data_IF_854685923156
#
_entry.id   IF_854685923156
#
_cell.length_a   1.000
_cell.length_b   1.000
_cell.length_c   1.000
_cell.angle_alpha   90.00
_cell.angle_beta   90.00
_cell.angle_gamma   90.00
#
_symmetry.space_group_name_H-M   'P 1'
#
loop_
_entity.id
_entity.type
_entity.pdbx_description
1 polymer ?
#
# COMPACT_ATOMS: atom_id res chain seq x y z
N UNK A 1 -19.32 1.15 -9.08
CA UNK A 1 -20.93 1.26 -9.69
C UNK A 1 -21.55 0.04 -9.45
N UNK A 2 -20.68 -1.41 -9.17
CA UNK A 2 -21.02 -2.86 -9.38
C UNK A 2 -20.89 -3.42 -7.47
N UNK A 3 -19.73 -2.74 -6.65
CA UNK A 3 -19.56 -2.91 -5.48
C UNK A 3 -21.28 -2.83 -4.77
N UNK A 4 -21.82 -1.80 -4.74
CA UNK A 4 -23.36 -1.84 -4.20
C UNK A 4 -24.16 -2.69 -4.51
N UNK A 5 -24.08 -3.90 -5.58
CA UNK A 5 -24.98 -4.76 -6.01
C UNK A 5 -24.21 -6.05 -5.15
N UNK A 6 -23.23 -6.71 -4.78
CA UNK A 6 -22.17 -7.69 -4.60
C UNK A 6 -22.74 -7.73 -2.77
N UNK A 7 -22.62 -6.87 -1.98
CA UNK A 7 -22.36 -6.92 -1.12
C UNK A 7 -23.93 -7.45 -0.25
N UNK A 8 -24.83 -6.59 -0.83
CA UNK A 8 -26.43 -6.87 -0.47
C UNK A 8 -27.15 -8.68 -0.88
N UNK A 9 -26.44 -9.18 -1.70
CA UNK A 9 -26.46 -10.99 -2.40
C UNK A 9 -25.33 -11.88 -1.14
N UNK A 10 -24.14 -11.32 -0.62
CA UNK A 10 -23.61 -11.76 0.03
C UNK A 10 -24.59 -11.90 1.72
N UNK A 11 -24.86 -10.54 2.02
CA UNK A 11 -25.60 -10.99 3.22
C UNK A 11 -27.17 -11.41 3.85
N UNK A 12 -27.77 -11.12 2.45
CA UNK A 12 -28.70 -12.09 1.84
C UNK A 12 -29.13 -13.40 2.25
N UNK A 13 -27.90 -14.08 2.03
CA UNK A 13 -27.76 -15.71 2.90
C UNK A 13 -27.61 -15.92 4.23
N UNK A 14 -27.51 -14.55 5.09
CA UNK A 14 -27.49 -14.71 6.09
C UNK A 14 -28.44 -14.32 7.36
N UNK A 15 -29.27 -14.52 8.59
CA UNK A 15 -30.18 -14.54 9.32
C UNK A 15 -29.76 -13.89 10.40
N UNK A 16 -30.44 -12.80 10.82
CA UNK A 16 -30.07 -12.44 12.70
C UNK A 16 -28.66 -11.92 12.76
N UNK A 17 -27.86 -12.21 13.88
CA UNK A 17 -26.81 -11.41 14.29
C UNK A 17 -25.67 -11.56 13.47
N UNK A 18 -26.13 -12.87 12.70
CA UNK A 18 -25.08 -13.13 11.58
C UNK A 18 -24.54 -11.91 10.24
N UNK A 19 -25.62 -11.68 9.80
CA UNK A 19 -26.20 -10.86 9.13
C UNK A 19 -25.63 -9.58 9.32
N UNK A 20 -25.98 -9.02 10.75
CA UNK A 20 -24.98 -7.74 11.43
C UNK A 20 -23.61 -7.92 11.00
N UNK A 21 -23.28 -9.13 11.48
CA UNK A 21 -21.30 -9.14 11.94
C UNK A 21 -21.23 -9.04 9.92
N UNK A 22 -21.44 -10.22 9.26
CA UNK A 22 -20.90 -10.08 7.52
C UNK A 22 -21.31 -8.33 7.15
N UNK A 23 -22.07 -7.64 7.38
CA UNK A 23 -22.25 -6.48 6.81
C UNK A 23 -21.26 -5.62 6.88
N UNK A 24 -21.08 -5.43 8.58
CA UNK A 24 -20.09 -4.68 8.93
C UNK A 24 -18.26 -4.90 8.57
N UNK A 25 -18.23 -6.35 8.34
CA UNK A 25 -17.04 -6.53 8.26
C UNK A 25 -17.08 -6.77 6.57
N UNK A 26 -17.86 -6.76 5.96
CA UNK A 26 -17.67 -6.38 4.43
C UNK A 26 -17.44 -4.28 4.24
N UNK A 27 -18.29 -3.89 5.03
CA UNK A 27 -18.04 -2.26 5.00
C UNK A 27 -16.47 -2.36 5.45
N UNK A 28 -16.50 -2.61 6.87
CA UNK A 28 -14.83 -2.15 7.26
C UNK A 28 -13.91 -3.01 5.93
N UNK A 29 -14.05 -3.98 4.94
CA UNK A 29 -13.03 -4.64 4.64
C UNK A 29 -12.71 -3.10 3.11
N UNK A 30 -14.04 -3.03 2.70
CA UNK A 30 -14.36 -1.84 1.28
C UNK A 30 -13.55 -0.55 2.08
N UNK A 31 -13.58 -0.24 3.06
CA UNK A 31 -12.83 0.86 3.87
C UNK A 31 -11.63 0.88 3.89
N UNK A 32 -11.70 -0.24 4.30
CA UNK A 32 -9.91 -0.36 4.17
C UNK A 32 -9.39 -0.65 2.73
N UNK A 33 -9.89 -1.23 2.33
CA UNK A 33 -8.83 -1.25 0.97
C UNK A 33 -9.46 0.01 0.16
N UNK A 34 -10.26 0.94 0.04
CA UNK A 34 -10.34 1.87 -0.30
C UNK A 34 -9.42 3.06 0.20
N UNK A 35 -9.16 3.04 1.24
CA UNK A 35 -8.05 3.90 2.24
C UNK A 35 -6.86 3.51 1.65
N UNK A 36 -6.63 2.46 1.32
CA UNK A 36 -4.97 2.02 1.33
C UNK A 36 -4.79 1.94 -0.32
N UNK A 37 -5.49 1.94 -1.49
CA UNK A 37 -5.36 1.98 -2.56
C UNK A 37 -5.10 3.43 -2.87
N UNK A 38 -6.11 4.68 -2.22
CA UNK A 38 -6.38 5.72 -2.56
C UNK A 38 -4.93 6.20 -1.82
N UNK A 39 -4.38 5.73 -0.54
CA UNK A 39 -3.13 6.74 -0.23
C UNK A 39 -2.03 6.44 -0.92
N UNK A 40 -2.03 4.87 -1.02
CA UNK A 40 -0.76 4.49 -2.23
C UNK A 40 -1.02 5.27 -3.20
N UNK A 41 -1.67 5.40 -3.96
CA UNK A 41 -1.61 6.32 -5.42
C UNK A 41 -1.47 7.89 -4.94
N UNK A 42 -1.80 8.51 -4.31
CA UNK A 42 -1.56 9.94 -3.44
C UNK A 42 -0.33 9.91 -3.40
N UNK A 43 0.60 8.96 -2.37
CA UNK A 43 1.70 8.69 -2.16
C UNK A 43 3.17 8.49 -3.19
N UNK A 44 2.22 7.49 -4.25
CA UNK A 44 3.16 7.29 -5.27
C UNK A 44 3.04 8.47 -5.94
N UNK A 45 2.23 9.44 -6.43
CA UNK A 45 1.82 10.60 -7.39
C UNK A 45 3.29 11.33 -6.64
N UNK A 46 2.97 12.00 -5.00
CA UNK A 46 3.73 12.89 -4.77
C UNK A 46 5.13 12.13 -4.60
N UNK A 47 5.61 11.22 -4.34
CA UNK A 47 7.35 10.93 -4.68
C UNK A 47 7.35 11.06 -6.18
N UNK A 48 6.59 10.91 -7.08
CA UNK A 48 7.07 10.79 -8.60
C UNK A 48 7.14 12.15 -8.75
N UNK A 49 6.12 13.60 -7.94
CA UNK A 49 6.45 14.78 -8.23
C UNK A 49 7.69 15.03 -8.11
N UNK A 50 8.55 14.34 -7.04
CA UNK A 50 9.42 15.18 -5.89
C UNK A 50 10.51 14.42 -7.10
N UNK A 51 10.59 13.07 -7.10
CA UNK A 51 11.70 13.01 -8.40
C UNK A 51 11.67 13.26 -9.44
N UNK A 52 10.59 13.73 -9.88
CA UNK A 52 10.68 14.43 -11.36
C UNK A 52 11.56 16.06 -10.93
N UNK A 53 10.76 16.86 -10.17
CA UNK A 53 11.56 17.63 -9.48
C UNK A 53 12.87 17.73 -9.73
N UNK A 54 13.68 16.89 -8.79
CA UNK A 54 14.64 16.56 -8.41
C UNK A 54 16.01 16.09 -10.00
N UNK A 55 15.24 14.91 -10.56
CA UNK A 55 15.94 14.77 -12.07
C UNK A 55 15.77 16.50 -12.77
N UNK A 56 15.23 17.12 -12.82
CA UNK A 56 14.87 18.31 -13.77
C UNK A 56 15.94 19.35 -12.90
N UNK A 57 16.17 19.18 -11.47
CA UNK A 57 17.25 20.32 -11.55
C UNK A 57 18.83 19.94 -11.73
N UNK A 58 19.03 18.37 -11.93
CA UNK A 58 20.11 17.82 -12.11
C UNK A 58 19.95 17.91 -13.87
N UNK A 59 18.96 18.50 -14.53
CA UNK A 59 18.99 18.00 -15.92
C UNK A 59 19.16 16.55 -16.10
N UNK A 60 18.72 15.70 -15.60
CA UNK A 60 19.07 14.08 -15.93
C UNK A 60 18.24 14.01 -17.43
N UNK A 61 18.32 13.54 -18.19
CA UNK A 61 17.92 12.84 -19.57
C UNK A 61 16.53 12.11 -19.39
N UNK A 62 15.74 12.07 -19.94
CA UNK A 62 14.09 11.14 -19.96
C UNK A 62 13.20 12.11 -17.96
N UNK A 63 13.91 12.38 -17.34
CA UNK A 63 13.70 12.73 -15.98
C UNK A 63 12.35 12.82 -15.96
N UNK A 64 11.26 13.02 -16.77
CA UNK A 64 9.13 12.41 -16.79
C UNK A 64 9.12 11.15 -17.11
N UNK A 65 10.21 10.14 -17.88
CA UNK A 65 9.47 8.80 -18.08
C UNK A 65 10.02 8.15 -16.73
N UNK A 66 11.30 8.57 -16.31
CA UNK A 66 11.67 8.14 -14.70
C UNK A 66 10.82 8.29 -13.67
N UNK A 67 10.42 9.33 -14.00
CA UNK A 67 9.72 10.07 -12.52
C UNK A 67 8.06 9.18 -12.18
N UNK A 68 7.43 8.63 -14.22
CA UNK A 68 6.20 7.61 -14.36
C UNK A 68 6.37 6.57 -14.06
N UNK A 69 7.81 5.90 -14.05
CA UNK A 69 8.14 4.42 -14.12
C UNK A 69 8.45 4.69 -12.50
N UNK A 70 9.09 5.55 -11.54
CA UNK A 70 8.50 5.79 -10.16
C UNK A 70 8.11 5.77 -9.52
N UNK A 71 6.55 6.35 -10.06
CA UNK A 71 5.07 6.56 -9.63
C UNK A 71 4.66 4.73 -9.36
N UNK A 72 5.13 4.10 -10.45
CA UNK A 72 4.05 2.59 -10.95
C UNK A 72 4.99 1.76 -9.68
N UNK A 73 6.08 2.05 -9.81
CA UNK A 73 6.82 1.22 -8.79
C UNK A 73 6.64 1.36 -7.27
N UNK A 74 6.20 2.60 -7.25
CA UNK A 74 5.82 2.73 -5.77
C UNK A 74 4.57 2.20 -5.23
N UNK A 75 3.72 1.75 -6.48
CA UNK A 75 2.76 1.03 -5.93
C UNK A 75 3.30 -0.31 -5.23
N UNK A 76 4.39 -0.79 -4.90
CA UNK A 76 4.72 -2.00 -4.27
C UNK A 76 5.90 -1.08 -3.04
N UNK A 77 5.50 -0.57 -2.14
CA UNK A 77 6.00 -0.34 -0.78
C UNK A 77 7.03 -1.47 -0.66
N UNK A 78 8.38 -0.60 -0.09
CA UNK A 78 9.85 -1.18 0.69
C UNK A 78 10.70 -1.16 -0.97
N UNK A 79 9.52 -1.88 -1.98
CA UNK A 79 10.61 -2.43 -2.62
C UNK A 79 10.42 -1.73 -3.96
N UNK A 80 9.70 -0.99 -4.37
CA UNK A 80 9.18 -0.12 -5.47
C UNK A 80 10.44 0.90 -5.84
N UNK A 81 10.85 1.90 -4.80
CA UNK A 81 12.17 2.91 -4.78
C UNK A 81 13.19 2.36 -5.13
N UNK A 82 13.57 1.29 -4.88
CA UNK A 82 14.74 0.32 -4.97
C UNK A 82 14.98 -0.31 -6.70
N UNK A 83 13.62 -0.46 -7.40
CA UNK A 83 13.19 -0.84 -8.44
C UNK A 83 13.48 0.26 -9.18
N UNK A 84 12.66 1.64 -8.72
CA UNK A 84 12.83 2.62 -9.57
C UNK A 84 14.29 3.27 -9.61
N UNK A 85 15.21 3.11 -8.87
CA UNK A 85 16.45 3.72 -8.59
C UNK A 85 17.09 3.11 -9.80
N UNK A 86 17.21 1.77 -9.94
CA UNK A 86 17.83 1.18 -11.21
C UNK A 86 17.69 1.51 -12.73
N UNK A 87 16.68 2.11 -13.35
CA UNK A 87 16.49 2.87 -14.47
C UNK A 87 17.38 4.10 -14.37
N UNK A 88 17.10 5.18 -12.96
CA UNK A 88 17.53 6.04 -13.05
C UNK A 88 19.22 6.70 -12.89
N UNK A 89 19.76 5.01 -12.30
CA UNK A 89 21.44 5.22 -12.57
C UNK A 89 22.07 4.88 -13.72
N UNK A 90 21.30 3.97 -14.17
CA UNK A 90 21.60 3.43 -15.90
C UNK A 90 21.88 4.75 -16.68
N UNK A 91 21.03 5.44 -16.54
CA UNK A 91 20.40 6.60 -17.74
C UNK A 91 21.42 7.87 -16.78
N UNK A 92 21.67 7.52 -15.93
CA UNK A 92 22.84 8.97 -15.16
C UNK A 92 24.43 8.57 -15.65
N UNK A 93 24.47 7.02 -15.42
CA UNK A 93 25.63 6.61 -16.22
C UNK A 93 25.67 6.99 -17.72
N UNK A 94 25.33 6.42 -18.16
CA UNK A 94 25.30 6.76 -19.82
C UNK A 94 25.64 8.27 -20.13
N UNK A 95 25.20 9.17 -19.65
CA UNK A 95 25.16 10.77 -20.05
C UNK A 95 26.09 11.26 -19.02
N UNK A 96 26.24 11.03 -17.62
CA UNK A 96 27.32 11.70 -16.53
C UNK A 96 27.10 10.57 -15.32
N UNK A 97 28.57 10.25 -15.61
CA UNK A 97 28.88 9.15 -14.24
C UNK A 97 28.61 9.90 -13.13
N UNK A 98 28.70 11.51 -12.92
CA UNK A 98 28.58 12.05 -11.50
C UNK A 98 27.31 12.14 -11.13
N UNK A 99 26.38 12.44 -12.05
CA UNK A 99 24.89 12.20 -11.99
C UNK A 99 24.18 11.10 -11.04
N UNK A 100 24.83 10.02 -11.16
CA UNK A 100 24.61 8.70 -10.38
C UNK A 100 24.72 9.39 -8.85
N UNK A 101 25.55 10.12 -8.32
CA UNK A 101 25.64 10.31 -6.86
C UNK A 101 24.10 11.64 -6.61
N UNK A 102 23.85 12.58 -7.68
CA UNK A 102 22.67 13.15 -7.27
C UNK A 102 22.04 12.01 -7.59
N UNK A 103 21.12 11.22 -8.51
CA UNK A 103 20.24 10.63 -8.39
C UNK A 103 19.87 9.70 -7.57
N UNK A 104 21.30 9.12 -6.48
CA UNK A 104 20.95 8.26 -5.51
C UNK A 104 20.74 9.35 -3.99
N UNK A 105 21.05 10.89 -4.04
CA UNK A 105 20.72 11.45 -2.98
C UNK A 105 19.47 12.31 -3.41
N UNK A 106 19.26 12.25 -3.87
CA UNK A 106 17.40 12.73 -4.96
C UNK A 106 16.67 11.78 -4.34
N UNK A 107 16.88 10.23 -5.24
CA UNK A 107 15.96 8.93 -4.27
C UNK A 107 15.64 8.84 -2.98
N UNK A 108 16.73 9.09 -1.91
CA UNK A 108 17.18 9.00 -0.85
C UNK A 108 16.10 10.04 0.05
N UNK A 109 16.54 11.36 -0.19
CA UNK A 109 15.79 12.46 -0.01
C UNK A 109 14.51 12.58 0.10
N UNK A 110 13.58 12.00 -1.20
CA UNK A 110 12.62 11.58 -1.65
C UNK A 110 11.80 10.70 -0.72
N UNK A 111 12.79 9.30 -0.37
CA UNK A 111 12.35 8.57 0.33
C UNK A 111 12.13 8.94 1.84
N UNK A 112 12.94 9.71 2.39
CA UNK A 112 12.70 10.00 3.85
C UNK A 112 11.58 11.04 4.11
N UNK A 113 11.57 12.33 2.86
CA UNK A 113 10.35 12.85 2.97
C UNK A 113 9.23 12.06 2.55
N UNK A 114 9.19 10.85 1.89
CA UNK A 114 7.83 9.74 1.67
C UNK A 114 7.42 9.36 3.37
N UNK A 115 8.50 8.59 3.76
CA UNK A 115 8.53 8.05 4.86
C UNK A 115 7.69 8.23 5.91
N UNK A 116 8.89 9.35 6.22
CA UNK A 116 8.63 10.54 7.41
C UNK A 116 7.37 11.43 7.69
N UNK A 117 7.32 12.17 6.16
CA UNK A 117 6.16 13.24 6.49
C UNK A 117 4.78 12.46 5.05
N UNK A 118 4.98 12.14 3.64
CA UNK A 118 3.54 11.83 2.88
C UNK A 118 3.10 10.96 3.74
N UNK A 119 3.67 9.24 4.03
CA UNK A 119 2.87 8.30 4.19
C UNK A 119 2.24 8.49 5.56
N UNK A 120 2.52 9.07 6.47
CA UNK A 120 2.11 9.27 7.78
C UNK A 120 1.03 10.02 7.67
N UNK A 121 1.11 10.95 6.86
CA UNK A 121 0.01 12.42 6.69
C UNK A 121 -1.43 12.02 5.78
N UNK A 122 -1.12 11.06 4.76
CA UNK A 122 -1.75 10.41 4.02
C UNK A 122 -2.42 8.95 4.10
N UNK A 123 -1.88 8.25 4.68
CA UNK A 123 -2.04 6.98 5.15
C UNK A 123 -2.90 6.54 6.65
N UNK A 124 -2.01 7.43 7.65
CA UNK A 124 -2.31 7.58 8.75
C UNK A 124 -2.23 6.49 9.73
N UNK A 125 -2.80 5.95 11.26
CA UNK A 125 -2.24 4.82 11.47
C UNK A 125 -3.08 3.35 10.36
N UNK A 126 -4.05 3.61 9.48
CA UNK A 126 -4.71 2.68 8.69
C UNK A 126 -3.70 1.28 8.21
N UNK A 127 -2.23 2.00 8.22
CA UNK A 127 -1.49 0.55 8.22
C UNK A 127 -0.32 0.46 9.06
N UNK A 128 -0.95 0.34 10.30
CA UNK A 128 -0.07 -0.45 11.27
C UNK A 128 0.44 -1.69 11.13
N UNK A 129 1.49 -2.10 10.44
CA UNK A 129 1.95 -3.36 9.96
C UNK A 129 3.82 -3.06 9.85
N UNK A 130 3.90 -4.00 10.21
CA UNK A 130 5.89 -4.47 10.30
C UNK A 130 6.16 -4.38 9.31
N UNK A 131 7.20 -3.64 8.89
CA UNK A 131 8.30 -3.72 7.54
C UNK A 131 8.29 -5.30 7.27
N UNK A 132 8.76 -6.17 8.20
CA UNK A 132 9.23 -7.38 7.85
C UNK A 132 8.11 -8.09 7.42
N UNK A 133 6.74 -8.07 7.75
CA UNK A 133 5.61 -8.51 7.60
C UNK A 133 4.94 -8.31 6.07
N UNK A 134 5.32 -6.71 5.88
CA UNK A 134 5.12 -6.23 4.65
C UNK A 134 5.91 -7.50 3.40
N UNK A 135 7.56 -7.13 3.56
CA UNK A 135 8.30 -7.93 2.84
C UNK A 135 8.54 -8.95 2.53
N UNK A 136 7.89 -9.93 3.36
CA UNK A 136 7.94 -11.56 3.71
C UNK A 136 6.39 -11.40 3.11
N UNK A 137 5.17 -10.88 3.15
CA UNK A 137 4.01 -11.36 2.16
C UNK A 137 4.44 -11.05 0.99
N UNK A 138 4.82 -9.69 0.81
CA UNK A 138 5.37 -9.34 -0.84
C UNK A 138 5.98 -10.58 -1.64
N UNK A 139 7.14 -10.92 -1.28
CA UNK A 139 8.02 -12.17 -1.61
C UNK A 139 6.98 -13.63 -1.57
N UNK A 140 6.36 -13.53 -0.44
CA UNK A 140 5.71 -14.97 -1.12
C UNK A 140 3.89 -14.84 -1.73
N UNK A 141 4.00 -14.01 -1.83
CA UNK A 141 2.85 -13.28 -2.81
C UNK A 141 3.12 -13.31 -4.26
N UNK A 142 4.60 -12.86 -4.28
CA UNK A 142 5.81 -12.93 -5.79
C UNK A 142 5.83 -14.64 -6.01
N UNK A 143 6.20 -15.12 -5.08
CA UNK A 143 6.34 -16.64 -5.39
C UNK A 143 5.21 -17.30 -5.88
N UNK A 144 4.39 -16.92 -5.91
CA UNK A 144 2.47 -17.32 -6.36
C UNK A 144 2.17 -17.20 -6.96
N UNK A 145 2.14 -16.06 -7.44
CA UNK A 145 1.24 -15.14 -8.61
C UNK A 145 2.25 -13.88 -9.40
N UNK A 146 3.38 -13.94 -9.02
CA UNK A 146 4.88 -12.92 -9.96
C UNK A 146 4.45 -11.87 -9.39
N UNK A 147 4.61 -10.66 -10.68
CA UNK A 147 3.85 -9.28 -10.63
C UNK A 147 3.02 -8.79 -9.72
N UNK A 148 1.86 -9.41 -10.10
CA UNK A 148 0.56 -9.25 -10.04
C UNK A 148 0.44 -9.75 -8.19
N UNK A 149 0.81 -10.66 -7.75
CA UNK A 149 1.08 -11.34 -6.36
C UNK A 149 1.54 -10.23 -5.68
N UNK A 150 2.59 -9.59 -6.07
CA UNK A 150 3.58 -8.60 -5.51
C UNK A 150 2.65 -7.27 -5.26
N UNK A 151 1.66 -7.08 -6.11
CA UNK A 151 0.68 -6.08 -6.58
C UNK A 151 -0.53 -5.97 -5.35
N UNK A 152 -1.14 -7.38 -5.82
CA UNK A 152 -1.90 -7.63 -4.14
C UNK A 152 -1.79 -7.86 -3.19
N UNK A 153 -0.81 -8.16 -2.46
CA UNK A 153 -0.33 -8.84 -1.11
C UNK A 153 -0.80 -7.88 -0.25
N UNK A 154 -0.56 -6.97 -0.19
CA UNK A 154 -0.54 -5.58 0.97
C UNK A 154 -2.33 -5.32 1.08
N UNK A 155 -2.82 -5.04 0.08
CA UNK A 155 -4.39 -5.51 0.16
C UNK A 155 -5.00 -6.82 0.10
N UNK A 156 -4.57 -7.72 0.41
CA UNK A 156 -5.03 -9.57 0.25
C UNK A 156 -5.02 -9.48 2.24
N UNK A 157 -3.45 -8.82 2.76
CA UNK A 157 -3.05 -8.79 4.28
C UNK A 157 -4.03 -8.20 4.57
N UNK A 158 -4.30 -6.61 4.35
CA UNK A 158 -5.10 -6.15 5.14
C UNK A 158 -6.53 -6.30 5.31
N UNK A 159 -7.24 -7.03 4.16
CA UNK A 159 -8.74 -7.69 3.92
C UNK A 159 -8.47 -8.74 5.33
N UNK A 160 -7.81 -9.68 5.37
CA UNK A 160 -7.29 -10.76 6.17
C UNK A 160 -7.26 -10.50 7.39
N UNK A 161 -6.67 -8.98 8.13
CA UNK A 161 -6.35 -8.24 9.26
C UNK A 161 -7.40 -8.33 9.68
N UNK A 162 -8.52 -8.00 8.33
CA UNK A 162 -9.95 -6.85 9.43
C UNK A 162 -11.11 -7.87 9.68
N UNK A 163 -10.67 -9.75 8.51
CA UNK A 163 -11.57 -10.50 9.21
C UNK A 163 -11.28 -11.32 10.19
N UNK A 164 -9.96 -11.39 10.86
CA UNK A 164 -9.26 -11.45 12.02
C UNK A 164 -9.50 -10.99 13.41
N UNK A 165 -9.44 -9.54 13.03
CA UNK A 165 -10.26 -8.61 13.81
C UNK A 165 -11.46 -8.73 14.26
N UNK A 166 -12.20 -8.63 13.54
CA UNK A 166 -13.62 -8.56 13.67
C UNK A 166 -13.81 -9.68 14.16
N UNK A 167 -13.42 -11.12 13.73
CA UNK A 167 -13.83 -12.63 14.53
C UNK A 167 -13.10 -12.23 15.93
N UNK A 168 -12.30 -12.08 16.07
CA UNK A 168 -11.36 -12.07 17.38
C UNK A 168 -12.37 -10.90 18.53
N UNK A 169 -12.94 -9.77 18.01
CA UNK A 169 -13.55 -8.59 18.35
C UNK A 169 -14.94 -9.48 18.93
N UNK A 170 -15.68 -9.74 18.04
CA UNK A 170 -17.22 -10.69 18.28
C UNK A 170 -17.00 -11.78 19.32
N UNK A 171 -15.65 -12.34 19.64
CA UNK A 171 -15.77 -13.54 20.86
C UNK A 171 -15.38 -12.92 21.94
N UNK A 172 -14.83 -11.92 21.85
CA UNK A 172 -14.22 -10.84 23.15
C UNK A 172 -15.80 -10.33 23.91
N UNK A 173 -16.54 -9.64 23.17
CA UNK A 173 -18.15 -9.37 23.42
C UNK A 173 -18.22 -10.41 23.94
N UNK A 174 -18.49 -11.27 23.09
CA UNK A 174 -19.58 -12.35 23.71
C UNK A 174 -19.13 -12.96 25.39
N UNK A 175 -17.95 -13.28 25.40
CA UNK A 175 -17.34 -13.21 26.52
C UNK A 175 -17.36 -12.72 27.97
N UNK A 176 -17.62 -11.35 27.72
CA UNK A 176 -17.58 -10.40 28.75
C UNK A 176 -18.84 -10.04 29.30
N UNK A 177 -19.86 -10.32 27.78
CA UNK A 177 -21.43 -10.49 28.56
C UNK A 177 -21.53 -11.40 28.94
N UNK A 178 -20.78 -12.87 28.41
CA UNK A 178 -21.21 -14.02 29.54
C UNK A 178 -20.53 -13.82 31.24
N UNK A 179 -20.01 -13.43 31.14
CA UNK A 179 -18.80 -12.96 32.65
C UNK A 179 -19.98 -12.12 33.62
N UNK A 180 -21.14 -11.14 32.53
CA UNK A 180 -21.79 -9.88 33.50
C UNK A 180 -23.02 -10.84 33.93
N UNK A 181 -23.62 -11.72 33.73
CA UNK A 181 -24.95 -12.38 33.80
C UNK A 181 -24.67 -13.38 34.88
N UNK A 182 -23.31 -13.94 35.40
CA UNK A 182 -23.45 -14.61 36.16
C UNK A 182 -22.49 -13.64 37.87
#
# INVERSE_FOLDING_TARGET
KDHEKFAPQIYGIFSGERRTWVKKTLEDIDNVLRSYVQGQVLVSFLLAIMMYIGYLIIKLEYSLLLALFAFFMNMIPFIGPWLSLLPAVIVAMIYDPFDVIWVAVITLVAQQVESNLITPNVMGRSLDIHPLTVISIVLAAGNIAGFIGILIAIPTYCVIKVIVQNIYGERKQIKETANKTV
#
